data_IF_110577471219
#
_entry.id   IF_110577471219
#
_cell.length_a   1.000
_cell.length_b   1.000
_cell.length_c   1.000
_cell.angle_alpha   90.00
_cell.angle_beta   90.00
_cell.angle_gamma   90.00
#
_symmetry.space_group_name_H-M   'P 1'
#
loop_
_entity.id
_entity.type
_entity.pdbx_description
1 polymer ?
#
# COMPACT_ATOMS: atom_id res chain seq x y z
N UNK A 1 -13.43 4.78 17.80
CA UNK A 1 -12.38 4.41 16.37
C UNK A 1 -12.40 2.80 16.55
N UNK A 2 -12.76 1.75 17.94
CA UNK A 2 -12.78 0.52 18.10
C UNK A 2 -13.95 0.09 17.53
N UNK A 3 -15.42 0.53 16.78
CA UNK A 3 -15.71 -0.26 16.39
C UNK A 3 -16.01 -0.32 14.71
N UNK A 4 -15.17 0.86 14.19
CA UNK A 4 -15.11 0.72 13.09
C UNK A 4 -14.12 -0.43 12.14
N UNK A 5 -13.15 -0.40 12.84
CA UNK A 5 -11.90 -1.88 12.82
C UNK A 5 -13.09 -2.99 12.97
N UNK A 6 -13.74 -3.07 14.02
CA UNK A 6 -14.50 -4.69 13.93
C UNK A 6 -15.25 -4.54 12.76
N UNK A 7 -16.14 -3.77 12.45
CA UNK A 7 -17.30 -4.07 11.04
C UNK A 7 -15.97 -4.27 9.85
N UNK A 8 -14.85 -3.74 9.93
CA UNK A 8 -14.03 -3.80 8.41
C UNK A 8 -13.50 -5.17 8.30
N UNK A 9 -12.81 -5.55 9.57
CA UNK A 9 -12.20 -6.97 10.28
C UNK A 9 -13.18 -8.00 9.54
N UNK A 10 -14.67 -7.79 10.40
CA UNK A 10 -15.78 -9.42 10.23
C UNK A 10 -16.27 -8.87 8.26
N UNK A 11 -16.46 -7.87 7.73
CA UNK A 11 -16.69 -7.98 6.72
C UNK A 11 -15.58 -8.30 5.30
N UNK A 12 -14.76 -7.90 5.67
CA UNK A 12 -13.25 -7.88 4.56
C UNK A 12 -12.10 -9.06 5.00
N UNK A 13 -12.07 -10.44 4.35
CA UNK A 13 -10.97 -11.38 5.09
C UNK A 13 -9.91 -10.79 5.06
N UNK A 14 -8.90 -11.34 6.39
CA UNK A 14 -7.86 -11.20 6.31
C UNK A 14 -6.83 -11.44 4.98
N UNK A 15 -6.16 -11.03 4.02
CA UNK A 15 -5.27 -10.79 3.33
C UNK A 15 -4.15 -11.24 3.65
N UNK A 16 -4.16 -12.74 3.31
CA UNK A 16 -2.35 -13.23 3.36
C UNK A 16 -1.46 -13.49 2.53
N UNK A 17 -2.06 -12.76 1.28
CA UNK A 17 -1.24 -12.67 -0.01
C UNK A 17 0.03 -11.39 0.49
N UNK A 18 1.16 -11.65 0.14
CA UNK A 18 2.16 -10.34 0.43
C UNK A 18 1.94 -9.88 -1.43
N UNK A 19 1.83 -8.24 -1.56
CA UNK A 19 1.58 -7.47 -2.63
C UNK A 19 0.82 -6.23 -2.43
N UNK A 20 0.49 -5.71 -3.53
CA UNK A 20 0.23 -4.79 -3.64
C UNK A 20 -1.42 -4.42 -3.47
N UNK A 21 -1.61 -3.97 -2.47
CA UNK A 21 -3.62 -3.52 -2.22
C UNK A 21 -3.58 -4.46 -1.51
N UNK A 22 -4.97 -4.54 -1.11
CA UNK A 22 -5.90 -5.59 -0.37
C UNK A 22 -7.22 -6.46 -1.27
N UNK A 23 -7.15 -7.71 -1.00
CA UNK A 23 -8.21 -8.39 -1.96
C UNK A 23 -8.51 -8.14 -3.15
N UNK A 24 -9.72 -7.91 -3.82
CA UNK A 24 -10.36 -7.48 -4.98
C UNK A 24 -9.50 -6.77 -5.71
N UNK A 25 -8.98 -5.30 -4.77
CA UNK A 25 -7.81 -4.45 -4.66
C UNK A 25 -6.67 -4.23 -5.17
N UNK A 26 -6.26 -5.83 -4.92
CA UNK A 26 -4.50 -6.07 -4.87
C UNK A 26 -4.45 -5.91 -6.46
N UNK A 27 -3.04 -5.32 -6.90
CA UNK A 27 -2.54 -5.77 -8.04
C UNK A 27 -1.52 -6.88 -8.62
N UNK A 28 -1.78 -7.34 -9.57
CA UNK A 28 -1.20 -8.82 -10.60
C UNK A 28 0.45 -8.04 -9.83
N UNK A 29 0.79 -9.88 -9.59
CA UNK A 29 2.41 -9.59 -8.75
C UNK A 29 3.44 -9.19 -9.61
N UNK A 30 3.43 -9.18 -11.07
CA UNK A 30 4.36 -8.48 -11.81
C UNK A 30 4.34 -7.03 -11.80
N UNK A 31 3.20 -6.70 -11.52
CA UNK A 31 3.02 -4.90 -11.56
C UNK A 31 3.69 -4.16 -11.03
N UNK A 32 4.09 -3.16 -12.08
CA UNK A 32 5.43 -2.19 -11.46
C UNK A 32 5.81 -1.91 -9.94
N UNK A 33 4.25 -1.80 -9.33
CA UNK A 33 4.44 -0.78 -8.26
C UNK A 33 5.01 -2.28 -6.98
N UNK A 34 4.74 -3.04 -6.90
CA UNK A 34 4.90 -4.45 -6.20
C UNK A 34 5.58 -4.27 -5.30
N UNK A 35 6.98 -4.12 -5.73
CA UNK A 35 8.74 -3.97 -4.99
C UNK A 35 8.33 -2.81 -4.10
N UNK A 36 7.82 -1.11 -4.83
CA UNK A 36 7.36 -0.36 -3.36
C UNK A 36 6.53 -0.92 -3.03
N UNK A 37 5.50 -1.45 -2.64
CA UNK A 37 4.95 -2.13 -1.50
C UNK A 37 5.08 -2.53 -0.88
N UNK A 38 5.95 -3.95 -1.28
CA UNK A 38 6.61 -5.33 -0.28
C UNK A 38 7.53 -4.19 0.91
N UNK A 39 8.10 -3.15 0.15
CA UNK A 39 9.06 -2.51 1.36
C UNK A 39 7.97 -1.94 1.94
N UNK A 40 6.94 -0.62 1.41
CA UNK A 40 6.21 -0.14 2.32
C UNK A 40 5.70 -1.44 3.58
N UNK A 41 4.68 -2.24 3.50
CA UNK A 41 4.90 -3.13 4.17
C UNK A 41 5.57 -3.68 5.00
N UNK A 42 6.58 -3.70 4.62
CA UNK A 42 7.90 -3.95 5.74
C UNK A 42 7.78 -2.80 6.72
N UNK A 43 8.16 -1.86 5.94
CA UNK A 43 8.48 -0.45 6.78
C UNK A 43 7.27 0.32 7.78
N UNK A 44 5.58 -0.34 7.19
CA UNK A 44 4.74 -0.09 7.91
C UNK A 44 4.89 -0.30 9.03
N UNK A 45 5.14 -2.05 8.96
CA UNK A 45 5.09 -3.12 9.65
C UNK A 45 6.40 -3.02 11.42
N UNK A 46 7.44 -2.52 10.64
CA UNK A 46 8.26 -2.34 11.63
C UNK A 46 7.92 -0.57 12.58
N UNK A 47 7.50 -0.08 11.87
CA UNK A 47 6.81 1.22 12.74
C UNK A 47 5.68 1.11 13.31
N UNK A 48 5.00 0.05 12.96
CA UNK A 48 3.89 -0.27 14.10
C UNK A 48 4.08 -0.88 15.04
N UNK A 49 4.92 -1.78 15.01
CA UNK A 49 4.90 -2.67 16.20
C UNK A 49 6.72 -1.91 16.96
N UNK A 50 6.67 -0.48 16.71
CA UNK A 50 7.56 0.55 17.59
C UNK A 50 9.15 0.21 17.19
N UNK A 51 9.35 -0.62 15.96
CA UNK A 51 11.29 -0.69 15.54
C UNK A 51 11.52 0.07 14.87
N UNK A 52 10.48 0.71 13.97
CA UNK A 52 11.17 1.85 12.98
C UNK A 52 11.20 2.75 13.05
N UNK A 53 12.31 3.64 12.45
CA UNK A 53 12.69 5.19 12.90
C UNK A 53 11.60 6.46 12.15
N UNK A 54 11.20 5.50 11.30
CA UNK A 54 10.11 6.39 10.58
C UNK A 54 8.38 6.47 10.98
N UNK A 55 7.79 8.02 11.08
CA UNK A 55 6.42 7.91 11.35
C UNK A 55 5.59 7.09 10.44
N UNK A 56 4.37 6.66 10.50
CA UNK A 56 3.20 6.39 9.23
C UNK A 56 2.94 6.85 8.26
N UNK A 57 3.31 8.55 8.53
CA UNK A 57 2.98 9.45 7.16
C UNK A 57 4.30 9.72 6.44
N UNK A 58 5.37 8.98 6.98
CA UNK A 58 6.49 9.06 6.22
C UNK A 58 6.80 8.07 5.46
N UNK A 59 5.94 6.79 6.19
CA UNK A 59 5.89 5.16 5.39
C UNK A 59 5.89 5.79 4.04
N UNK A 60 4.30 6.26 4.33
CA UNK A 60 3.38 6.29 3.34
C UNK A 60 3.66 6.93 2.04
N UNK A 61 4.10 8.49 2.73
CA UNK A 61 4.61 9.47 1.53
C UNK A 61 5.87 8.76 0.60
N UNK A 62 6.95 7.67 1.86
CA UNK A 62 7.62 6.97 0.36
C UNK A 62 7.58 6.14 -0.77
N UNK A 63 6.28 5.74 -0.23
CA UNK A 63 5.41 4.67 -0.93
C UNK A 63 5.17 5.38 -2.42
N UNK A 64 4.34 6.72 -1.88
CA UNK A 64 4.26 7.52 -2.97
C UNK A 64 5.04 8.26 -3.84
N UNK A 65 5.77 8.25 -3.02
CA UNK A 65 6.94 8.82 -3.96
C UNK A 65 7.97 7.93 -5.10
N UNK A 66 7.88 6.86 -4.40
CA UNK A 66 8.45 5.66 -5.59
C UNK A 66 7.76 5.15 -6.18
N UNK A 67 6.45 5.11 -6.02
CA UNK A 67 5.46 5.07 -7.72
C UNK A 67 5.15 6.11 -8.36
N UNK A 68 5.65 7.39 -8.13
CA UNK A 68 5.76 8.83 -9.32
C UNK A 68 6.83 8.21 -9.31
N UNK A 69 8.04 7.99 -9.03
CA UNK A 69 9.56 7.83 -9.72
C UNK A 69 9.30 6.17 -10.97
N UNK A 70 8.58 5.56 -10.93
CA UNK A 70 8.08 4.82 -11.88
C UNK A 70 7.58 5.00 -12.76
N UNK A 71 6.35 5.46 -12.20
CA UNK A 71 5.45 6.49 -13.37
C UNK A 71 6.54 7.46 -14.20
N UNK A 72 7.84 7.96 -13.66
CA UNK A 72 8.29 8.90 -14.55
C UNK A 72 9.39 7.98 -15.33
N UNK A 73 10.03 7.13 -14.75
CA UNK A 73 10.52 6.40 -15.69
C UNK A 73 9.78 5.29 -16.64
N UNK A 74 8.47 5.05 -16.92
CA UNK A 74 8.08 4.76 -18.34
C UNK A 74 8.28 5.50 -19.16
N UNK A 75 8.81 4.85 -20.46
CA UNK A 75 9.10 5.18 -21.64
C UNK A 75 8.34 5.88 -22.60
N UNK A 76 6.75 5.31 -22.23
CA UNK A 76 5.35 5.65 -23.34
C UNK A 76 4.80 6.24 -22.69
N UNK A 77 4.30 7.78 -23.04
CA UNK A 77 3.51 8.41 -22.88
C UNK A 77 2.11 7.91 -22.26
N UNK A 78 1.39 6.55 -23.08
CA UNK A 78 0.31 6.23 -22.62
C UNK A 78 0.69 5.17 -21.20
N UNK A 79 2.10 4.82 -20.62
CA UNK A 79 1.92 4.00 -19.94
C UNK A 79 2.43 5.12 -18.91
N UNK A 80 2.99 5.81 -19.13
CA UNK A 80 2.93 7.59 -17.61
C UNK A 80 1.64 7.64 -17.78
N UNK A 81 0.75 7.96 -18.80
CA UNK A 81 -0.60 8.61 -17.75
C UNK A 81 -1.35 7.51 -17.26
N UNK A 82 -1.41 5.56 -17.61
CA UNK A 82 -2.10 4.40 -17.28
C UNK A 82 -1.41 4.69 -15.45
N UNK A 83 -0.21 4.73 -15.27
CA UNK A 83 0.54 4.68 -13.91
C UNK A 83 0.15 5.88 -13.09
N UNK A 84 -0.11 7.23 -13.87
CA UNK A 84 -0.39 8.17 -12.86
C UNK A 84 -1.81 8.08 -12.26
N UNK A 85 -2.76 7.73 -13.25
CA UNK A 85 -4.17 7.14 -13.01
C UNK A 85 -4.10 6.11 -11.87
N UNK A 86 -3.27 5.12 -11.76
CA UNK A 86 -3.42 4.50 -10.52
C UNK A 86 -3.01 4.41 -9.62
N UNK A 87 -1.88 5.45 -9.66
CA UNK A 87 -1.20 6.51 -8.24
C UNK A 87 -2.27 7.38 -7.65
N UNK A 88 -3.27 7.53 -8.69
CA UNK A 88 -4.59 8.51 -7.75
C UNK A 88 -5.52 7.74 -7.49
N UNK A 89 -5.72 6.29 -8.14
CA UNK A 89 -6.13 5.26 -7.69
C UNK A 89 -6.56 5.14 -6.48
N UNK A 90 -5.03 4.19 -6.30
CA UNK A 90 -4.68 3.00 -4.83
C UNK A 90 -4.00 4.06 -3.89
N UNK A 91 -3.47 5.28 -4.05
CA UNK A 91 -2.73 6.11 -3.11
C UNK A 91 -3.70 6.19 -2.06
N UNK A 92 -5.04 7.32 -1.89
CA UNK A 92 -5.79 7.68 -1.58
C UNK A 92 -6.49 6.05 -0.25
N UNK A 93 -6.63 5.01 -0.61
CA UNK A 93 -6.77 3.66 -0.84
C UNK A 93 -5.66 3.05 0.40
N UNK A 94 -4.47 3.73 -0.08
CA UNK A 94 -3.54 3.13 0.96
C UNK A 94 -3.10 3.89 1.91
N UNK A 95 -3.08 5.21 1.62
CA UNK A 95 -3.37 5.93 2.74
C UNK A 95 -4.20 5.97 4.02
N UNK A 96 -5.11 5.96 3.61
CA UNK A 96 -6.51 6.11 4.48
C UNK A 96 -7.11 5.23 5.08
N UNK A 97 -7.20 4.17 4.06
CA UNK A 97 -7.59 2.61 4.20
C UNK A 97 -6.96 1.43 5.21
N UNK A 98 -5.71 1.45 4.82
CA UNK A 98 -4.27 0.89 4.73
C UNK A 98 -4.46 0.58 6.60
N UNK A 99 -4.15 1.62 7.44
CA UNK A 99 -4.11 1.35 9.05
C UNK A 99 -5.69 0.72 9.61
N UNK A 100 -6.66 0.55 8.96
CA UNK A 100 -7.90 0.21 9.22
C UNK A 100 -7.75 -1.10 9.15
N UNK A 101 -7.34 -2.10 8.10
CA UNK A 101 -7.19 -3.32 7.79
C UNK A 101 -5.77 -4.20 8.11
N UNK A 102 -4.58 -3.04 8.28
CA UNK A 102 -3.55 -3.61 8.73
C UNK A 102 -3.57 -4.18 9.91
N UNK A 103 -3.27 -5.60 10.55
CA UNK A 103 -3.24 -6.19 11.77
C UNK A 103 -2.15 -6.77 12.25
N UNK A 104 -0.88 -6.20 11.19
CA UNK A 104 0.76 -6.51 12.04
C UNK A 104 1.09 -8.22 12.71
N UNK A 105 0.48 -8.80 11.53
CA UNK A 105 0.64 -10.10 11.72
C UNK A 105 0.99 -10.48 10.01
N UNK A 106 2.44 -10.37 9.47
CA UNK A 106 2.79 -11.00 8.67
C UNK A 106 3.81 -11.74 9.33
N UNK A 107 3.82 -13.50 9.14
CA UNK A 107 4.54 -14.21 9.88
C UNK A 107 6.06 -14.34 9.38
#
# INVERSE_FOLDING_TARGET
MSWIRSIFKRVLPEDKEVGCGYGPFKLPANHPFTRGCSIHDFEFGETHEGRGDKGIQQVDWELFYRWVLIAKAEQSYAGKCALAREICRYWPLAHRVGPLLWDGKDE
#
